data_IF_751818984610
#
_entry.id   IF_751818984610
#
_cell.length_a   1.000
_cell.length_b   1.000
_cell.length_c   1.000
_cell.angle_alpha   90.00
_cell.angle_beta   90.00
_cell.angle_gamma   90.00
#
_symmetry.space_group_name_H-M   'P 1'
#
loop_
_entity.id
_entity.type
_entity.pdbx_description
1 polymer ?
#
# COMPACT_ATOMS: atom_id res chain seq x y z
N UNK A 1 -5.82 -9.37 20.14
CA UNK A 1 -4.70 -8.59 20.81
C UNK A 1 -5.13 -7.10 21.22
N UNK A 2 -5.55 -6.76 22.30
CA UNK A 2 -5.59 -5.30 22.54
C UNK A 2 -4.77 -4.68 23.57
N UNK A 3 -4.11 -3.65 23.52
CA UNK A 3 -3.14 -2.77 24.47
C UNK A 3 -3.72 -1.95 24.50
N UNK A 4 -3.98 -1.34 25.82
CA UNK A 4 -4.92 0.18 26.67
C UNK A 4 -4.12 0.65 27.35
N UNK A 5 -3.52 1.99 27.04
CA UNK A 5 -3.22 3.26 27.94
C UNK A 5 -4.00 4.33 27.90
N UNK A 6 -4.35 3.97 29.36
CA UNK A 6 -5.49 4.81 29.64
C UNK A 6 -6.93 4.65 28.92
N UNK A 7 -7.68 5.45 28.63
CA UNK A 7 -9.15 5.51 27.46
C UNK A 7 -8.51 5.17 25.86
N UNK A 8 -7.12 4.96 25.63
CA UNK A 8 -7.15 4.65 24.13
C UNK A 8 -6.83 3.24 23.92
N UNK A 9 -7.70 2.64 23.51
CA UNK A 9 -7.92 1.02 23.24
C UNK A 9 -7.48 1.12 21.94
N UNK A 10 -6.14 0.22 21.81
CA UNK A 10 -5.63 -0.37 20.31
C UNK A 10 -5.95 -1.93 19.88
N UNK A 11 -6.99 -2.49 19.51
CA UNK A 11 -7.79 -3.76 19.94
C UNK A 11 -7.51 -4.08 18.37
N UNK A 12 -6.47 -4.95 18.00
CA UNK A 12 -5.81 -5.44 16.63
C UNK A 12 -5.82 -7.28 16.55
N UNK A 13 -6.36 -7.62 15.48
CA UNK A 13 -5.55 -8.94 15.50
C UNK A 13 -4.29 -9.51 15.28
N UNK A 14 -3.47 -10.37 16.06
CA UNK A 14 -2.19 -10.64 15.83
C UNK A 14 -1.44 -10.20 14.90
N UNK A 15 -1.97 -11.44 13.73
CA UNK A 15 -1.39 -10.60 12.28
C UNK A 15 -0.90 -9.31 12.04
N UNK A 16 -1.69 -8.47 12.00
CA UNK A 16 -1.93 -6.90 11.76
C UNK A 16 -0.72 -6.18 13.07
N UNK A 17 -0.30 -6.83 14.30
CA UNK A 17 0.93 -6.29 15.22
C UNK A 17 2.10 -6.85 14.48
N UNK A 18 2.36 -8.42 13.99
CA UNK A 18 3.62 -8.68 13.17
C UNK A 18 3.94 -8.19 11.73
N UNK A 19 2.40 -7.73 10.92
CA UNK A 19 2.77 -6.94 9.76
C UNK A 19 3.24 -5.66 9.65
N UNK A 20 2.43 -4.87 10.79
CA UNK A 20 3.27 -3.72 11.79
C UNK A 20 4.59 -3.43 11.93
N UNK A 21 4.74 -4.09 12.86
CA UNK A 21 6.07 -4.48 13.47
C UNK A 21 7.66 -4.84 12.46
N UNK A 22 6.92 -5.51 11.07
CA UNK A 22 8.11 -6.28 10.27
C UNK A 22 7.97 -4.60 9.42
N UNK A 23 6.90 -3.91 9.09
CA UNK A 23 7.72 -2.58 8.23
C UNK A 23 8.44 -1.67 9.04
N UNK A 24 8.91 -2.02 10.14
CA UNK A 24 10.01 -1.30 10.29
C UNK A 24 11.56 -1.89 9.94
N UNK A 25 11.13 -2.95 9.81
CA UNK A 25 12.60 -3.62 8.86
C UNK A 25 13.00 -2.83 7.23
N UNK A 26 11.72 -2.52 7.19
CA UNK A 26 11.66 -1.78 5.81
C UNK A 26 12.04 -0.23 5.42
N UNK A 27 12.00 0.10 6.53
CA UNK A 27 12.34 0.98 7.18
C UNK A 27 13.88 1.55 6.98
N UNK A 28 14.28 0.59 8.27
CA UNK A 28 15.80 0.22 8.13
C UNK A 28 16.71 -0.02 6.41
N UNK A 29 16.18 -0.77 5.97
CA UNK A 29 16.37 -0.95 4.18
C UNK A 29 16.56 0.67 3.56
N UNK A 30 15.25 0.91 3.99
CA UNK A 30 15.13 2.63 3.43
C UNK A 30 16.43 3.79 3.99
N UNK A 31 16.79 3.56 5.30
CA UNK A 31 18.04 4.48 5.73
C UNK A 31 19.02 3.74 4.86
N UNK A 32 18.98 2.11 4.19
CA UNK A 32 20.69 1.74 4.08
C UNK A 32 20.41 2.15 2.02
N UNK A 33 19.36 2.48 1.93
CA UNK A 33 19.09 2.93 0.31
C UNK A 33 19.53 4.20 0.60
N UNK A 34 18.63 5.32 1.42
CA UNK A 34 19.48 6.52 1.42
C UNK A 34 20.96 6.60 0.85
N UNK A 35 21.80 6.05 1.60
CA UNK A 35 23.63 5.81 0.96
C UNK A 35 23.72 5.91 -0.01
N UNK A 36 23.24 5.05 -0.89
CA UNK A 36 23.63 4.19 -2.13
C UNK A 36 22.58 5.58 -2.87
N UNK A 37 22.04 6.32 -2.47
CA UNK A 37 20.89 7.82 -3.27
C UNK A 37 21.93 8.68 -3.68
N UNK A 38 22.81 8.43 -2.50
CA UNK A 38 23.93 10.09 -2.19
C UNK A 38 25.13 9.85 -2.70
N UNK A 39 25.65 8.60 -2.74
CA UNK A 39 27.25 8.49 -2.39
C UNK A 39 27.28 7.11 -4.00
N UNK A 40 26.02 6.25 -3.85
CA UNK A 40 26.48 5.38 -4.94
C UNK A 40 26.09 5.50 -6.38
N UNK A 41 25.41 4.34 -6.75
CA UNK A 41 25.32 4.38 -8.55
C UNK A 41 23.79 4.46 -8.81
N UNK A 42 22.92 4.99 -8.15
CA UNK A 42 21.87 5.65 -8.38
C UNK A 42 21.67 6.95 -8.01
N UNK A 43 23.14 8.09 -8.09
CA UNK A 43 23.38 9.18 -7.76
C UNK A 43 22.89 9.90 -9.45
N UNK A 44 23.14 9.30 -10.27
CA UNK A 44 22.94 9.30 -11.78
C UNK A 44 21.66 8.89 -12.41
N UNK A 45 20.86 10.63 -12.62
CA UNK A 45 19.13 10.18 -13.12
C UNK A 45 19.45 9.25 -14.54
N UNK A 46 20.15 9.03 -15.17
CA UNK A 46 20.66 7.90 -16.28
C UNK A 46 20.42 6.59 -15.94
N UNK A 47 21.18 6.18 -14.52
CA UNK A 47 21.24 5.06 -14.60
C UNK A 47 19.83 4.79 -13.46
N UNK A 48 19.14 5.55 -13.04
CA UNK A 48 17.68 5.70 -12.56
C UNK A 48 16.45 5.40 -13.52
N UNK A 49 16.66 6.24 -14.53
CA UNK A 49 15.80 5.99 -15.70
C UNK A 49 15.62 4.70 -16.03
N UNK A 50 16.17 3.95 -16.40
CA UNK A 50 16.07 2.67 -17.00
C UNK A 50 15.46 1.56 -15.63
N UNK A 51 15.86 1.01 -14.52
CA UNK A 51 15.16 0.86 -14.09
C UNK A 51 14.04 0.88 -13.34
N UNK A 52 13.41 2.47 -13.51
CA UNK A 52 12.14 3.00 -12.72
C UNK A 52 11.16 2.86 -13.87
N UNK A 53 11.60 2.95 -15.61
CA UNK A 53 10.79 2.29 -16.72
C UNK A 53 10.54 0.94 -16.56
N UNK A 54 11.49 0.00 -16.44
CA UNK A 54 11.23 -1.62 -16.06
C UNK A 54 10.54 -1.55 -15.11
N UNK A 55 10.99 -1.21 -14.06
CA UNK A 55 9.52 -1.52 -12.71
C UNK A 55 8.35 -1.00 -13.23
N UNK A 56 7.95 -0.19 -13.45
CA UNK A 56 6.43 0.56 -14.07
C UNK A 56 5.95 -0.47 -15.03
N UNK A 57 6.41 -1.33 -16.26
CA UNK A 57 6.61 -2.02 -17.08
C UNK A 57 5.78 -3.39 -16.24
N UNK A 58 7.40 -3.54 -15.56
CA UNK A 58 7.43 -5.29 -14.61
C UNK A 58 5.94 -5.18 -13.55
N UNK A 59 5.37 -4.10 -13.17
CA UNK A 59 4.52 -4.13 -11.97
C UNK A 59 3.34 -3.91 -12.75
N UNK A 60 3.02 -3.17 -14.31
CA UNK A 60 1.49 -2.77 -14.89
C UNK A 60 1.33 -4.16 -15.39
N UNK A 61 2.28 -4.52 -16.08
CA UNK A 61 1.91 -5.87 -17.28
C UNK A 61 1.05 -7.13 -16.25
N UNK A 62 1.90 -7.58 -15.58
CA UNK A 62 0.86 -8.63 -14.41
C UNK A 62 -0.28 -8.08 -13.78
N UNK A 63 -0.29 -6.95 -13.58
CA UNK A 63 -1.85 -6.06 -12.71
C UNK A 63 -2.68 -6.13 -14.03
N UNK A 64 -2.10 -5.03 -15.33
CA UNK A 64 -3.39 -5.62 -15.94
C UNK A 64 -3.53 -7.05 -16.38
N UNK A 65 -2.90 -7.80 -16.88
CA UNK A 65 -3.51 -9.49 -17.08
C UNK A 65 -4.43 -9.45 -15.84
N UNK A 66 -3.81 -9.86 -14.92
CA UNK A 66 -4.83 -9.99 -13.62
C UNK A 66 -6.04 -9.42 -13.68
N UNK A 67 -5.80 -8.31 -13.88
CA UNK A 67 -7.26 -7.43 -13.97
C UNK A 67 -8.36 -7.87 -14.95
N UNK A 68 -7.28 -8.27 -16.03
CA UNK A 68 -8.24 -8.55 -17.76
C UNK A 68 -9.54 -9.78 -17.30
N UNK A 69 -8.72 -10.92 -16.45
CA UNK A 69 -8.86 -12.53 -15.82
C UNK A 69 -9.89 -11.88 -15.18
N UNK A 70 -10.00 -11.18 -14.19
CA UNK A 70 -10.97 -10.82 -12.79
C UNK A 70 -11.55 -10.08 -12.78
N UNK A 71 -11.77 -9.16 -14.12
CA UNK A 71 -12.99 -8.21 -14.22
C UNK A 71 -14.09 -8.01 -13.69
N UNK A 72 -14.44 -9.62 -13.59
CA UNK A 72 -16.29 -9.85 -13.11
C UNK A 72 -16.26 -9.90 -11.68
N UNK A 73 -15.36 -10.19 -11.12
CA UNK A 73 -15.31 -10.20 -9.87
C UNK A 73 -15.27 -8.87 -9.22
N UNK A 74 -15.43 -8.19 -8.45
CA UNK A 74 -14.72 -6.73 -7.74
C UNK A 74 -14.72 -7.16 -6.38
N UNK A 75 -14.28 -8.47 -5.95
CA UNK A 75 -13.76 -9.17 -4.75
C UNK A 75 -12.01 -9.17 -5.27
N UNK A 76 -12.46 -9.83 -6.33
CA UNK A 76 -10.99 -9.94 -6.88
C UNK A 76 -10.39 -9.72 -7.71
N UNK A 77 -10.83 -7.99 -8.25
CA UNK A 77 -10.16 -6.99 -8.82
C UNK A 77 -9.73 -6.66 -8.08
N UNK A 78 -9.66 -6.73 -6.40
CA UNK A 78 -8.75 -6.01 -5.39
C UNK A 78 -7.24 -6.57 -5.23
N UNK A 79 -7.22 -7.63 -5.48
CA UNK A 79 -6.23 -8.78 -5.29
C UNK A 79 -5.26 -8.35 -6.46
N UNK A 80 -5.16 -7.05 -7.32
CA UNK A 80 -4.30 -6.81 -8.60
C UNK A 80 -2.62 -6.83 -8.04
N UNK A 81 -2.46 -6.48 -6.68
CA UNK A 81 -1.43 -6.49 -6.18
C UNK A 81 -0.57 -7.19 -5.86
N UNK A 82 -1.29 -8.24 -6.17
CA UNK A 82 -0.63 -10.01 -5.90
C UNK A 82 -0.06 -10.12 -6.64
N UNK A 83 -0.04 -10.73 -7.56
CA UNK A 83 0.55 -10.59 -8.54
C UNK A 83 1.57 -9.65 -9.54
N UNK A 84 1.92 -8.40 -8.93
CA UNK A 84 2.57 -7.16 -9.14
C UNK A 84 3.90 -7.41 -7.60
N UNK A 85 3.73 -8.18 -6.61
CA UNK A 85 4.61 -8.09 -5.85
C UNK A 85 5.82 -9.21 -5.88
N UNK A 86 7.13 -8.15 -6.19
CA UNK A 86 8.40 -8.79 -6.20
C UNK A 86 9.14 -8.92 -4.81
N UNK A 87 9.80 -9.95 -4.95
CA UNK A 87 10.67 -10.55 -3.05
C UNK A 87 11.84 -10.62 -4.12
N UNK A 88 12.63 -9.33 -3.66
CA UNK A 88 13.83 -8.78 -3.81
C UNK A 88 14.55 -9.77 -2.89
N UNK A 89 14.44 -10.44 -1.91
CA UNK A 89 15.55 -10.85 -1.03
C UNK A 89 15.22 -12.78 -1.85
N UNK A 90 14.27 -12.87 -2.35
CA UNK A 90 14.78 -14.02 -2.96
C UNK A 90 15.41 -13.92 -4.48
N UNK A 91 14.88 -12.90 -5.35
CA UNK A 91 16.26 -12.59 -6.02
C UNK A 91 17.13 -12.28 -6.11
N UNK A 92 17.48 -11.83 -5.06
CA UNK A 92 18.66 -11.26 -4.81
C UNK A 92 19.61 -12.70 -4.53
N UNK A 93 18.81 -13.61 -3.44
CA UNK A 93 19.54 -14.97 -3.35
C UNK A 93 19.96 -15.74 -4.27
N UNK A 94 18.79 -15.78 -5.39
CA UNK A 94 19.75 -16.54 -6.60
C UNK A 94 20.21 -15.48 -7.40
N UNK A 95 20.48 -14.49 -7.03
CA UNK A 95 21.56 -13.76 -7.69
C UNK A 95 22.88 -14.45 -7.68
N UNK A 96 23.18 -14.57 -5.95
CA UNK A 96 24.00 -15.01 -5.37
C UNK A 96 24.76 -16.24 -5.14
N UNK A 97 23.68 -17.11 -5.63
CA UNK A 97 23.83 -18.15 -6.08
C UNK A 97 24.20 -18.76 -7.45
N UNK A 98 24.27 -17.75 -8.19
CA UNK A 98 24.79 -17.36 -9.45
C UNK A 98 26.41 -17.21 -9.58
N UNK A 99 26.73 -17.05 -8.60
CA UNK A 99 28.30 -16.53 -8.07
C UNK A 99 28.60 -15.78 -9.02
N UNK A 100 30.10 -15.78 -9.31
CA UNK A 100 31.05 -14.86 -9.77
C UNK A 100 30.50 -14.75 -11.67
N UNK A 101 29.59 -15.23 -11.82
CA UNK A 101 29.13 -15.31 -13.60
C UNK A 101 28.45 -14.05 -13.95
N UNK A 102 27.52 -13.10 -13.00
CA UNK A 102 26.66 -11.83 -13.13
C UNK A 102 27.58 -11.00 -12.88
N UNK A 103 27.52 -10.01 -14.03
CA UNK A 103 28.24 -8.95 -13.85
C UNK A 103 27.18 -8.26 -13.22
N UNK A 104 28.90 -7.16 -12.35
CA UNK A 104 28.10 -6.09 -11.38
C UNK A 104 27.10 -5.22 -11.20
N UNK A 105 27.20 -4.53 -12.76
CA UNK A 105 25.96 -3.98 -13.20
C UNK A 105 25.01 -4.51 -13.18
N UNK A 106 24.57 -6.12 -13.56
CA UNK A 106 23.05 -6.59 -13.33
C UNK A 106 22.41 -6.53 -12.21
N UNK A 107 23.51 -7.14 -11.21
CA UNK A 107 23.58 -6.67 -9.71
C UNK A 107 22.77 -5.22 -8.98
N UNK A 108 23.40 -4.35 -9.68
CA UNK A 108 23.28 -3.22 -9.22
C UNK A 108 21.80 -2.69 -10.06
N UNK A 109 21.37 -3.28 -11.23
CA UNK A 109 20.60 -2.91 -11.81
C UNK A 109 19.04 -3.74 -10.78
N UNK A 110 18.95 -4.62 -10.87
CA UNK A 110 18.14 -5.51 -10.27
C UNK A 110 18.07 -5.32 -8.70
N UNK A 111 18.80 -4.34 -7.96
CA UNK A 111 18.71 -3.91 -6.45
C UNK A 111 18.19 -2.54 -7.04
N UNK A 112 18.57 -1.57 -7.77
CA UNK A 112 17.69 -0.52 -8.32
C UNK A 112 16.39 -0.66 -8.72
N UNK A 113 15.46 -1.46 -9.41
CA UNK A 113 14.39 -2.49 -10.25
C UNK A 113 13.87 -2.38 -8.92
N UNK A 114 14.09 -3.14 -8.19
CA UNK A 114 13.60 -4.26 -7.07
C UNK A 114 12.85 -2.74 -5.84
N UNK A 115 13.99 -2.00 -5.30
CA UNK A 115 13.61 -0.37 -5.06
C UNK A 115 12.46 0.24 -5.42
N UNK A 116 12.52 0.54 -6.66
CA UNK A 116 11.45 1.37 -7.30
C UNK A 116 10.17 0.22 -7.61
N UNK A 117 9.95 -0.90 -7.68
CA UNK A 117 9.18 -1.40 -7.32
C UNK A 117 8.56 -1.68 -5.62
N UNK A 118 8.92 -1.81 -4.87
CA UNK A 118 8.72 -1.78 -3.27
C UNK A 118 7.70 0.08 -3.19
N UNK A 119 8.74 1.04 -3.54
CA UNK A 119 8.43 2.07 -3.46
C UNK A 119 6.67 2.41 -4.07
N UNK A 120 6.69 1.52 -5.39
CA UNK A 120 5.69 2.09 -6.43
C UNK A 120 4.27 1.21 -5.51
N UNK A 121 4.83 -0.03 -4.81
CA UNK A 121 3.69 -0.14 -4.35
C UNK A 121 2.93 -0.05 -2.85
N UNK A 122 4.29 0.51 -2.12
CA UNK A 122 4.11 1.80 -0.48
C UNK A 122 3.05 2.91 -0.78
N UNK A 123 3.85 3.27 -2.27
CA UNK A 123 2.99 4.60 -2.65
C UNK A 123 1.15 4.36 -2.97
N UNK A 124 1.00 3.49 -3.44
CA UNK A 124 -0.12 2.68 -4.49
C UNK A 124 -0.94 2.63 -2.96
N UNK A 125 -0.51 1.79 -1.89
CA UNK A 125 -1.06 1.63 -0.54
C UNK A 125 -1.60 2.36 0.17
N UNK A 126 -0.56 3.52 0.35
CA UNK A 126 -0.77 4.61 1.27
C UNK A 126 -2.39 5.56 0.23
N UNK A 127 -2.24 5.63 -0.34
CA UNK A 127 -3.54 5.44 -1.23
C UNK A 127 -4.72 5.57 -1.51
N UNK A 128 -4.41 4.01 -1.46
CA UNK A 128 -5.11 3.36 -1.13
C UNK A 128 -6.04 3.42 0.33
N UNK A 129 -5.47 3.16 1.00
CA UNK A 129 -5.18 3.56 2.76
C UNK A 129 -6.48 5.48 2.84
N UNK A 130 -5.47 6.03 2.08
CA UNK A 130 -6.04 7.08 2.11
C UNK A 130 -7.54 7.56 1.90
N UNK A 131 -7.68 6.81 0.84
CA UNK A 131 -9.34 6.82 -0.23
C UNK A 131 -10.23 5.75 0.90
N UNK A 132 -9.64 5.01 1.27
CA UNK A 132 -10.10 4.21 2.37
C UNK A 132 -11.22 4.89 3.86
N UNK A 133 -10.07 5.56 4.54
CA UNK A 133 -10.33 6.63 5.25
C UNK A 133 -11.30 7.62 5.20
N UNK A 134 -10.98 8.35 3.77
CA UNK A 134 -11.85 9.42 3.45
C UNK A 134 -13.19 9.14 3.48
N UNK A 135 -13.23 7.77 1.99
CA UNK A 135 -14.95 7.00 2.24
C UNK A 135 -15.47 6.66 3.36
N UNK A 136 -14.45 6.25 4.61
CA UNK A 136 -15.43 5.84 5.71
C UNK A 136 -15.58 7.63 6.70
N UNK A 137 -15.03 8.79 6.76
CA UNK A 137 -15.54 9.76 6.85
C UNK A 137 -16.59 10.41 6.30
N UNK A 138 -16.34 10.49 5.11
CA UNK A 138 -17.76 10.38 4.45
C UNK A 138 -19.23 9.92 4.46
N UNK A 139 -18.88 8.41 4.99
CA UNK A 139 -19.94 7.56 5.07
C UNK A 139 -20.86 7.85 6.68
N UNK A 140 -19.81 7.74 7.63
CA UNK A 140 -20.01 8.30 8.54
C UNK A 140 -20.71 9.62 8.90
N UNK A 141 -20.49 10.89 8.02
CA UNK A 141 -20.88 11.98 7.88
C UNK A 141 -22.47 12.07 7.42
N UNK A 142 -22.88 11.09 6.24
CA UNK A 142 -24.07 10.75 5.52
C UNK A 142 -24.80 10.33 6.16
N UNK A 143 -24.01 9.18 7.03
CA UNK A 143 -25.33 8.72 8.25
C UNK A 143 -25.53 9.60 9.60
N UNK A 144 -24.74 9.97 9.75
CA UNK A 144 -25.26 11.28 10.59
C UNK A 144 -25.65 12.64 10.17
N UNK A 145 -25.77 12.80 8.96
CA UNK A 145 -26.71 13.79 8.69
C UNK A 145 -28.05 13.23 8.35
N UNK A 146 -28.44 11.79 7.99
CA UNK A 146 -29.36 11.29 7.42
C UNK A 146 -30.64 11.07 9.13
N UNK A 147 -29.82 10.71 10.42
CA UNK A 147 -30.09 10.79 11.62
C UNK A 147 -30.47 11.75 12.40
N UNK A 148 -29.97 12.93 12.41
CA UNK A 148 -30.49 14.05 12.80
C UNK A 148 -32.08 14.93 11.87
N UNK A 149 -31.59 14.30 10.60
CA UNK A 149 -32.73 14.85 9.58
C UNK A 149 -33.59 13.85 10.01
N UNK A 150 -33.98 13.05 10.52
CA UNK A 150 -34.73 11.72 10.58
C UNK A 150 -35.35 11.81 11.63
N UNK A 151 -34.45 12.30 13.01
CA UNK A 151 -35.07 13.08 14.56
C UNK A 151 -35.58 14.23 14.24
N UNK A 152 -35.18 15.22 13.90
CA UNK A 152 -36.17 16.55 13.34
C UNK A 152 -37.06 16.14 13.02
N UNK A 153 -37.26 15.55 11.92
CA UNK A 153 -38.90 15.37 11.04
C UNK A 153 -40.13 14.41 12.24
N UNK A 154 -39.54 13.78 13.22
CA UNK A 154 -40.09 12.94 13.83
C UNK A 154 -40.17 13.73 14.85
N UNK A 155 -40.04 14.85 15.57
CA UNK A 155 -40.29 15.73 16.11
C UNK A 155 -40.96 16.57 15.59
N UNK A 156 -40.95 17.18 14.60
CA UNK A 156 -41.86 18.28 14.32
C UNK A 156 -43.45 17.31 13.76
N UNK A 157 -42.93 16.56 13.57
CA UNK A 157 -44.42 15.41 13.58
C UNK A 157 -45.22 15.69 14.59
N UNK A 158 -44.34 15.60 16.17
CA UNK A 158 -45.02 15.01 17.32
C UNK A 158 -45.53 16.67 17.90
N UNK A 159 -44.58 18.22 17.10
CA UNK A 159 -45.29 19.20 17.18
C UNK A 159 -46.17 19.89 17.01
N UNK A 160 -46.78 18.97 15.63
CA UNK A 160 -47.83 19.53 14.78
C UNK A 160 -49.09 18.75 15.17
N UNK A 161 -49.02 17.81 15.97
CA UNK A 161 -50.34 17.33 16.24
C UNK A 161 -50.66 17.10 18.09
N UNK A 162 -50.20 18.67 18.16
CA UNK A 162 -49.94 18.98 19.99
C UNK A 162 -51.07 20.78 19.23
N UNK A 163 -51.40 20.92 18.58
CA UNK A 163 -51.89 21.58 18.35
C UNK A 163 -53.34 21.70 17.63
N UNK A 164 -53.80 20.27 17.03
CA UNK A 164 -55.01 19.92 16.84
C UNK A 164 -55.97 19.87 18.26
#
# INVERSE_FOLDING_TARGET
MSIQIGTLVIAKPMISWINEGLMVFFFLIGLEIKGEVYEGQLSSLRQVALPAFAALGGMAVPAAIYLAFNDNDPIAAKGWAIPAATDIVLALAFLALLGPRVPTSLKVFLTALAIFNDFGIALHETKTISNSQRNWRYGKGVVKIRVEVSVKNSLLKLSAHKYD
#
